data_IF_357595392580
#
_entry.id   IF_357595392580
#
_cell.length_a   1.000
_cell.length_b   1.000
_cell.length_c   1.000
_cell.angle_alpha   90.00
_cell.angle_beta   90.00
_cell.angle_gamma   90.00
#
_symmetry.space_group_name_H-M   'P 1'
#
loop_
_entity.id
_entity.type
_entity.pdbx_description
1 polymer ?
#
# COMPACT_ATOMS: atom_id res chain seq x y z
N UNK A 1 -2.70 18.56 9.91
CA UNK A 1 -2.20 17.21 8.88
C UNK A 1 -2.32 17.21 7.80
N UNK A 2 -1.16 17.48 7.15
CA UNK A 2 -1.04 17.24 5.33
C UNK A 2 -1.18 16.01 5.39
N UNK A 3 -1.50 15.96 4.29
CA UNK A 3 -2.41 14.69 3.48
C UNK A 3 -1.81 14.21 2.35
N UNK A 4 -1.00 13.13 2.74
CA UNK A 4 0.03 12.59 2.00
C UNK A 4 -0.52 11.32 1.16
N UNK A 5 -0.39 11.87 -0.20
CA UNK A 5 -0.55 11.31 -1.72
C UNK A 5 0.73 10.70 -2.35
N UNK A 6 0.07 9.51 -2.93
CA UNK A 6 1.39 8.99 -3.96
C UNK A 6 0.87 8.71 -5.03
N UNK A 7 0.95 8.41 -6.46
CA UNK A 7 0.67 7.70 -7.23
C UNK A 7 0.83 6.65 -7.29
N UNK A 8 -0.69 5.58 -7.73
CA UNK A 8 -0.62 4.52 -7.62
C UNK A 8 -1.51 4.17 -9.43
N UNK A 9 -1.17 5.06 -9.92
CA UNK A 9 -2.06 4.88 -11.53
C UNK A 9 -1.88 4.17 -12.48
N UNK A 10 -0.49 3.73 -12.62
CA UNK A 10 0.30 2.83 -13.61
C UNK A 10 -0.28 1.73 -14.19
N UNK A 11 -0.89 1.11 -14.12
CA UNK A 11 -1.37 0.07 -14.27
C UNK A 11 -3.14 0.17 -15.10
N UNK A 12 -3.85 1.13 -14.70
CA UNK A 12 -4.98 1.46 -15.31
C UNK A 12 -5.39 2.88 -15.88
N UNK A 13 -3.99 3.48 -16.00
CA UNK A 13 -4.31 5.13 -16.71
C UNK A 13 -4.25 5.21 -17.60
N UNK A 14 -4.89 6.28 -18.14
CA UNK A 14 -5.67 6.55 -19.44
C UNK A 14 -4.48 6.19 -20.75
N UNK A 15 -3.83 6.66 -20.51
CA UNK A 15 -2.31 6.79 -21.57
C UNK A 15 -1.22 6.59 -20.48
N UNK A 16 0.11 6.80 -21.85
CA UNK A 16 1.53 7.12 -20.27
C UNK A 16 1.24 8.89 -20.85
N UNK A 17 1.10 9.62 -21.96
CA UNK A 17 1.13 11.09 -21.88
C UNK A 17 0.29 11.97 -20.75
N UNK A 18 -0.91 10.85 -20.77
CA UNK A 18 -1.84 11.58 -19.34
C UNK A 18 -1.23 11.41 -18.05
N UNK A 19 -0.47 9.76 -17.77
CA UNK A 19 -0.03 10.04 -16.40
C UNK A 19 1.38 10.86 -16.22
N UNK A 20 1.98 11.05 -17.60
CA UNK A 20 3.07 11.58 -17.48
C UNK A 20 2.65 13.14 -17.08
N UNK A 21 1.52 13.93 -17.93
CA UNK A 21 1.06 15.07 -17.71
C UNK A 21 0.44 15.54 -16.30
N UNK A 22 0.14 14.31 -15.69
CA UNK A 22 -0.83 14.03 -14.05
C UNK A 22 0.93 14.55 -13.12
N UNK A 23 1.49 13.36 -13.42
CA UNK A 23 2.85 13.77 -12.88
C UNK A 23 3.54 14.96 -12.70
N UNK A 24 3.54 15.73 -14.49
CA UNK A 24 4.24 16.77 -14.36
C UNK A 24 3.68 18.02 -13.45
N UNK A 25 1.87 17.91 -12.97
CA UNK A 25 0.98 19.13 -13.00
C UNK A 25 1.35 18.63 -11.21
N UNK A 26 1.46 17.32 -10.73
CA UNK A 26 1.39 17.22 -9.00
C UNK A 26 2.28 16.76 -8.61
N UNK A 27 4.02 16.52 -9.51
CA UNK A 27 5.23 16.35 -8.32
C UNK A 27 5.02 17.21 -7.11
N UNK A 28 5.11 18.25 -6.97
CA UNK A 28 5.20 18.90 -5.74
C UNK A 28 4.75 18.90 -4.65
N UNK A 29 3.19 17.96 -5.06
CA UNK A 29 2.35 17.88 -3.72
C UNK A 29 2.22 16.21 -3.62
N UNK A 30 2.34 15.30 -4.66
CA UNK A 30 3.01 14.14 -4.57
C UNK A 30 4.31 13.79 -3.90
N UNK A 31 4.02 12.55 -2.31
CA UNK A 31 5.16 12.00 -1.91
C UNK A 31 6.21 11.41 -2.69
N UNK A 32 5.23 10.66 -4.00
CA UNK A 32 6.19 9.92 -4.71
C UNK A 32 5.31 9.15 -5.59
N UNK A 33 6.05 8.41 -6.99
CA UNK A 33 4.65 7.77 -7.67
C UNK A 33 5.41 6.17 -7.30
N UNK A 34 4.65 5.50 -7.74
CA UNK A 34 5.15 3.94 -8.00
C UNK A 34 5.12 3.40 -9.47
N UNK A 35 5.28 4.26 -10.88
CA UNK A 35 6.30 4.36 -11.63
C UNK A 35 7.73 4.79 -11.45
N UNK A 36 8.69 3.65 -11.91
CA UNK A 36 10.39 3.98 -11.35
C UNK A 36 10.41 4.93 -12.83
N UNK A 37 10.42 4.90 -13.64
CA UNK A 37 10.07 5.73 -15.14
C UNK A 37 9.97 6.96 -15.20
N UNK A 38 8.80 7.60 -14.41
CA UNK A 38 8.65 8.55 -13.90
C UNK A 38 8.73 9.48 -12.79
N UNK A 39 9.15 8.64 -12.01
CA UNK A 39 10.11 8.73 -10.83
C UNK A 39 11.04 9.83 -11.05
N UNK A 40 12.39 9.04 -12.00
CA UNK A 40 13.41 9.20 -12.46
C UNK A 40 12.86 10.54 -13.64
N UNK A 41 12.44 10.96 -14.57
CA UNK A 41 11.98 11.98 -15.12
C UNK A 41 12.00 13.02 -15.02
N UNK A 42 11.03 12.89 -13.11
CA UNK A 42 10.68 14.05 -12.69
C UNK A 42 11.32 14.71 -11.16
N UNK A 43 12.43 13.68 -11.03
CA UNK A 43 13.14 13.70 -9.82
C UNK A 43 11.98 13.71 -8.40
N UNK A 44 11.45 12.87 -8.59
CA UNK A 44 10.24 12.90 -7.80
C UNK A 44 10.81 10.90 -7.04
N UNK A 45 10.40 10.91 -5.77
CA UNK A 45 10.59 9.63 -4.99
C UNK A 45 10.05 8.22 -5.70
N UNK A 46 10.45 7.73 -6.09
CA UNK A 46 10.03 6.06 -6.16
C UNK A 46 9.23 5.52 -4.92
N UNK A 47 7.97 5.47 -4.79
CA UNK A 47 7.38 4.68 -3.82
C UNK A 47 6.84 3.26 -3.81
N UNK A 48 6.35 2.49 -3.04
CA UNK A 48 5.84 0.95 -3.82
C UNK A 48 5.87 -0.25 -2.07
N UNK A 49 5.19 -0.69 -2.32
CA UNK A 49 4.50 -1.76 -1.06
C UNK A 49 4.73 -3.32 -1.61
N UNK A 50 4.93 -4.22 -0.44
CA UNK A 50 4.60 -5.54 -1.23
C UNK A 50 3.59 -5.48 -2.07
N UNK A 51 3.43 -6.33 -3.26
CA UNK A 51 2.88 -7.24 -4.23
C UNK A 51 1.63 -8.13 -3.57
N UNK A 52 0.78 -8.66 -3.95
CA UNK A 52 0.27 -9.96 -3.80
C UNK A 52 0.98 -11.18 -4.27
N UNK A 53 1.34 -10.90 -5.63
CA UNK A 53 2.39 -12.31 -5.69
C UNK A 53 3.33 -12.58 -5.40
N UNK A 54 4.29 -11.64 -4.29
CA UNK A 54 5.09 -12.10 -3.61
C UNK A 54 4.60 -13.00 -2.34
N UNK A 55 3.04 -12.65 -1.46
CA UNK A 55 2.62 -13.86 -1.03
C UNK A 55 2.78 -15.09 -1.64
N UNK A 56 1.71 -14.84 -2.90
CA UNK A 56 1.37 -16.07 -3.47
C UNK A 56 2.35 -16.77 -4.14
N UNK A 57 3.59 -16.23 -3.84
CA UNK A 57 4.81 -17.01 -4.56
C UNK A 57 5.55 -17.67 -3.06
N UNK A 58 5.77 -17.44 -1.96
CA UNK A 58 6.15 -17.91 -0.94
C UNK A 58 4.97 -19.19 0.06
N UNK A 59 3.35 -18.83 -1.24
CA UNK A 59 2.24 -19.87 -0.69
C UNK A 59 2.57 -21.14 -1.29
N UNK A 60 3.02 -20.89 -2.47
CA UNK A 60 3.15 -21.91 -3.84
C UNK A 60 4.35 -22.37 -3.15
N UNK A 61 5.75 -22.54 -2.32
CA UNK A 61 6.95 -22.28 -2.66
C UNK A 61 7.14 -23.06 -0.69
N UNK A 62 6.59 -22.78 0.14
CA UNK A 62 6.06 -23.44 1.82
C UNK A 62 5.22 -23.59 1.90
N UNK A 63 3.73 -23.59 1.18
CA UNK A 63 2.37 -24.00 1.77
C UNK A 63 1.81 -22.72 2.20
N UNK A 64 0.01 -22.71 2.64
CA UNK A 64 -0.87 -21.19 2.52
C UNK A 64 -0.43 -21.16 4.65
N UNK A 65 -0.49 -22.09 4.94
CA UNK A 65 0.00 -21.63 6.39
C UNK A 65 1.08 -21.09 6.73
N UNK A 66 2.19 -21.43 6.01
CA UNK A 66 3.31 -20.52 6.48
C UNK A 66 3.39 -19.31 5.46
N UNK A 67 3.09 -19.10 4.21
CA UNK A 67 2.62 -17.84 3.45
C UNK A 67 3.19 -16.71 4.25
N UNK A 68 2.72 -16.45 4.98
CA UNK A 68 2.19 -15.05 5.24
C UNK A 68 3.77 -14.59 5.84
N UNK A 69 3.98 -15.45 7.13
CA UNK A 69 5.25 -15.34 7.70
C UNK A 69 6.25 -15.40 7.07
N UNK A 70 6.62 -16.46 6.08
CA UNK A 70 7.55 -16.53 5.18
C UNK A 70 7.84 -15.39 4.96
N UNK A 71 6.82 -14.50 4.18
CA UNK A 71 7.12 -13.43 3.15
C UNK A 71 7.89 -12.25 3.94
N UNK A 72 6.99 -12.31 5.32
CA UNK A 72 7.50 -11.33 5.89
C UNK A 72 9.23 -11.54 6.53
N UNK A 73 8.98 -12.63 6.79
CA UNK A 73 11.04 -13.23 7.48
C UNK A 73 11.71 -12.64 6.19
N UNK A 74 10.99 -13.27 4.91
CA UNK A 74 12.15 -12.99 3.94
C UNK A 74 12.51 -11.52 3.47
N UNK A 75 11.33 -10.42 3.27
CA UNK A 75 11.71 -9.23 3.07
C UNK A 75 12.60 -8.88 4.43
N UNK A 76 12.23 -9.01 5.42
CA UNK A 76 13.22 -8.31 6.42
C UNK A 76 14.27 -8.85 6.29
N UNK A 77 14.67 -10.23 5.92
CA UNK A 77 16.15 -10.45 6.12
C UNK A 77 17.09 -9.64 4.37
N UNK A 78 15.96 -9.50 3.25
CA UNK A 78 16.75 -9.07 2.48
C UNK A 78 16.67 -7.41 2.59
N UNK A 79 15.63 -6.60 2.79
CA UNK A 79 15.84 -4.83 2.74
C UNK A 79 15.67 -4.44 4.64
N UNK A 80 15.79 -5.38 5.49
CA UNK A 80 16.45 -5.20 7.08
C UNK A 80 15.99 -3.87 7.60
N UNK A 81 14.21 -4.20 7.37
CA UNK A 81 13.59 -2.50 7.68
C UNK A 81 13.48 -1.90 7.17
N UNK A 82 14.26 -1.43 5.88
CA UNK A 82 13.86 -0.35 4.64
C UNK A 82 12.61 -1.23 4.18
N UNK A 83 11.77 -0.60 3.37
CA UNK A 83 10.48 -0.59 2.34
C UNK A 83 9.69 -1.64 3.14
N UNK A 84 9.51 -0.93 4.24
CA UNK A 84 8.65 -1.45 5.63
C UNK A 84 7.13 -1.35 5.69
N UNK A 85 6.66 -1.37 4.24
CA UNK A 85 5.07 -1.61 4.77
C UNK A 85 4.35 -2.69 3.66
N UNK A 86 3.55 -3.51 4.61
CA UNK A 86 3.58 -4.97 4.32
C UNK A 86 2.11 -4.96 4.30
N UNK A 87 2.06 -5.17 3.02
CA UNK A 87 0.47 -5.86 2.69
C UNK A 87 -0.31 -7.07 3.50
N UNK A 88 -1.96 -6.86 3.67
CA UNK A 88 -2.42 -7.53 4.68
C UNK A 88 -3.40 -8.25 4.18
N UNK A 89 -3.88 -8.39 2.93
CA UNK A 89 -4.91 -8.78 2.36
C UNK A 89 -5.07 -10.26 1.62
N UNK A 90 -3.50 -10.52 1.50
CA UNK A 90 -3.06 -11.67 0.27
C UNK A 90 -4.21 -12.95 0.75
N UNK A 91 -3.89 -13.02 1.68
CA UNK A 91 -4.83 -14.68 2.42
C UNK A 91 -6.06 -13.69 3.64
N UNK A 92 -6.19 -12.80 3.76
CA UNK A 92 -6.87 -12.39 4.43
C UNK A 92 -6.05 -11.20 6.00
N UNK A 93 -6.48 -9.97 6.50
CA UNK A 93 -5.86 -9.20 7.54
C UNK A 93 -6.04 -10.17 8.56
N UNK A 94 -6.97 -11.00 9.06
CA UNK A 94 -7.48 -11.77 9.93
C UNK A 94 -6.11 -12.46 10.07
N UNK A 95 -5.53 -13.28 9.42
CA UNK A 95 -4.71 -14.44 8.57
C UNK A 95 -3.57 -13.73 9.26
N UNK A 96 -3.28 -12.70 8.55
CA UNK A 96 -1.96 -11.55 8.54
C UNK A 96 -1.55 -11.27 9.99
N UNK A 97 -2.78 -10.88 10.57
CA UNK A 97 -2.73 -10.25 12.08
C UNK A 97 -1.78 -11.59 13.23
N UNK A 98 -2.55 -12.70 12.58
CA UNK A 98 -1.43 -14.12 13.47
C UNK A 98 -0.04 -13.96 13.17
N UNK A 99 0.54 -13.83 12.28
CA UNK A 99 2.03 -13.92 11.66
C UNK A 99 2.59 -12.24 12.20
N UNK A 100 2.22 -11.32 12.34
CA UNK A 100 2.60 -9.88 12.26
C UNK A 100 2.66 -9.66 13.64
N UNK A 101 3.55 -10.38 14.32
CA UNK A 101 3.47 -10.54 15.78
C UNK A 101 4.89 -9.24 16.26
N UNK A 102 5.04 -8.96 17.67
CA UNK A 102 5.93 -7.84 18.10
C UNK A 102 6.66 -7.67 17.29
N UNK A 103 7.82 -8.97 16.37
CA UNK A 103 9.18 -8.58 15.87
C UNK A 103 8.51 -7.61 14.85
N UNK A 104 7.88 -8.03 13.91
CA UNK A 104 7.79 -7.80 12.52
C UNK A 104 6.57 -6.38 12.75
N UNK A 105 5.97 -5.94 13.87
CA UNK A 105 5.13 -5.00 13.71
C UNK A 105 6.22 -4.11 14.48
N UNK A 106 7.48 -4.44 15.15
CA UNK A 106 8.54 -3.15 15.56
C UNK A 106 8.94 -3.14 14.46
N UNK A 107 9.69 -4.32 13.61
CA UNK A 107 10.74 -3.52 11.92
C UNK A 107 9.77 -3.07 11.40
N UNK A 108 8.33 -3.34 10.69
CA UNK A 108 8.19 -2.72 9.42
C UNK A 108 7.26 -1.01 10.15
N UNK A 109 7.66 0.00 9.45
CA UNK A 109 7.20 1.23 9.48
C UNK A 109 5.55 1.42 9.29
N UNK A 110 4.80 0.55 8.59
CA UNK A 110 3.47 -0.05 8.42
C UNK A 110 2.58 -1.09 7.96
N UNK A 111 1.62 -0.70 7.44
CA UNK A 111 0.69 -1.56 6.78
C UNK A 111 0.44 -0.75 5.51
N UNK A 112 -0.25 -2.18 4.64
CA UNK A 112 -1.46 -1.46 3.47
C UNK A 112 -2.66 -1.69 3.61
N UNK A 113 -3.43 -1.14 3.37
CA UNK A 113 -4.97 -1.60 2.69
C UNK A 113 -4.94 -1.71 1.44
N UNK A 114 -5.39 -2.80 1.15
CA UNK A 114 -6.03 -2.80 -0.43
C UNK A 114 -7.59 -3.57 -0.72
N UNK A 115 -8.29 -3.41 0.21
CA UNK A 115 -9.67 -4.09 0.04
C UNK A 115 -10.58 -3.82 1.35
N UNK A 116 -11.72 -4.03 1.32
CA UNK A 116 -12.69 -3.98 2.44
C UNK A 116 -12.59 -2.67 2.91
N UNK A 117 -13.57 -2.27 4.11
CA UNK A 117 -13.53 -0.83 4.70
C UNK A 117 -12.65 -0.57 5.33
N UNK A 118 -12.18 0.70 4.88
CA UNK A 118 -10.52 0.94 5.43
C UNK A 118 -10.68 1.33 6.72
N UNK A 119 -12.25 2.21 7.03
CA UNK A 119 -12.28 2.86 8.49
C UNK A 119 -11.97 0.99 9.71
N UNK A 120 -13.05 0.37 9.26
CA UNK A 120 -12.81 -0.92 10.22
C UNK A 120 -11.43 -1.31 10.08
N UNK A 121 -10.96 -1.82 8.71
CA UNK A 121 -9.37 -1.91 9.11
C UNK A 121 -8.54 -1.20 9.56
N UNK A 122 -8.59 0.46 9.14
CA UNK A 122 -7.76 1.22 10.69
C UNK A 122 -7.85 0.60 11.83
N UNK A 123 -9.10 0.64 12.52
CA UNK A 123 -9.48 0.59 13.71
C UNK A 123 -8.48 -1.20 14.14
N UNK A 124 -9.14 -1.83 13.79
CA UNK A 124 -8.49 -3.44 13.79
C UNK A 124 -6.49 -3.24 13.69
N UNK A 125 -6.27 -2.28 13.31
CA UNK A 125 -4.89 -2.47 13.30
C UNK A 125 -4.66 -1.61 14.24
N UNK A 126 -4.94 -0.60 14.54
CA UNK A 126 -4.85 0.44 16.17
C UNK A 126 -4.85 -0.55 16.91
N UNK A 127 -6.18 -1.35 17.21
CA UNK A 127 -6.01 -2.45 18.54
C UNK A 127 -4.59 -3.41 18.51
N UNK A 128 -4.33 -3.61 17.19
CA UNK A 128 -3.34 -4.96 16.83
C UNK A 128 -2.00 -4.39 17.55
N UNK A 129 -1.79 -2.89 16.79
CA UNK A 129 -0.56 -2.35 17.60
C UNK A 129 -0.63 -2.23 19.15
N UNK A 130 -1.71 -1.61 19.54
CA UNK A 130 -2.06 -1.19 21.41
C UNK A 130 -2.05 -2.79 21.79
N UNK A 131 -2.16 -3.79 21.18
CA UNK A 131 -2.34 -5.06 21.92
C UNK A 131 -0.92 -5.72 22.43
N UNK A 132 0.11 -5.33 21.24
CA UNK A 132 1.19 -5.45 21.37
C UNK A 132 2.29 -4.37 22.01
N UNK A 133 1.68 -3.68 22.67
CA UNK A 133 1.92 -2.55 23.43
C UNK A 133 2.78 -1.51 22.47
N UNK A 134 2.45 -1.13 21.20
CA UNK A 134 3.33 -0.45 20.15
C UNK A 134 2.34 0.62 20.08
N UNK A 135 2.92 1.61 20.02
CA UNK A 135 1.77 3.64 19.87
C UNK A 135 1.72 3.04 18.52
N UNK A 136 0.63 3.50 17.99
CA UNK A 136 0.40 3.34 16.77
C UNK A 136 0.77 5.08 15.89
N UNK A 137 0.92 5.90 16.89
CA UNK A 137 1.39 7.08 16.47
C UNK A 137 2.82 7.03 15.86
N UNK A 138 3.35 5.93 16.30
CA UNK A 138 5.10 5.76 15.48
C UNK A 138 4.26 4.98 14.09
N UNK A 139 3.64 4.21 13.61
CA UNK A 139 3.08 3.80 12.55
C UNK A 139 2.22 4.46 11.40
N UNK A 140 2.19 3.81 9.95
CA UNK A 140 1.45 4.32 9.42
C UNK A 140 0.62 2.98 8.97
N UNK A 141 -0.31 3.43 7.73
CA UNK A 141 -1.87 2.85 7.36
C UNK A 141 -1.12 3.52 5.88
N UNK A 142 -1.00 2.74 4.94
CA UNK A 142 -1.62 3.20 3.37
C UNK A 142 -2.48 2.63 3.06
N UNK A 143 -3.80 3.65 2.72
CA UNK A 143 -4.98 3.06 2.05
C UNK A 143 -4.57 2.86 -0.06
N UNK A 144 -5.08 2.15 -0.42
CA UNK A 144 -5.18 2.25 -1.91
C UNK A 144 -5.66 1.32 -2.67
N UNK A 145 -6.88 1.43 -1.90
CA UNK A 145 -8.32 0.92 -2.46
C UNK A 145 -9.26 1.65 -2.73
N UNK A 146 -9.59 1.70 -4.64
CA UNK A 146 -10.58 2.65 -4.60
C UNK A 146 -11.16 3.71 -4.08
N UNK A 147 -9.45 4.80 -4.25
CA UNK A 147 -9.95 5.84 -3.75
C UNK A 147 -9.48 7.15 -4.43
N UNK A 148 -10.19 8.08 -4.02
CA UNK A 148 -10.32 9.73 -4.58
C UNK A 148 -9.91 10.85 -3.60
N UNK A 149 -9.71 12.11 -3.86
CA UNK A 149 -9.61 12.82 -2.75
C UNK A 149 -10.22 13.19 -1.68
N UNK A 150 -11.65 13.08 -1.49
CA UNK A 150 -12.37 13.42 -0.73
C UNK A 150 -12.63 12.42 0.33
N UNK A 151 -12.49 10.92 -0.03
CA UNK A 151 -12.07 9.79 0.78
C UNK A 151 -11.10 9.70 1.11
N UNK A 152 -10.22 10.33 0.80
CA UNK A 152 -8.30 10.51 1.23
C UNK A 152 -8.80 11.23 2.29
N UNK A 153 -9.60 12.57 2.16
CA UNK A 153 -9.71 13.40 2.93
C UNK A 153 -10.78 12.89 4.28
N UNK A 154 -11.79 11.99 4.24
CA UNK A 154 -12.31 11.35 5.19
C UNK A 154 -11.59 10.78 5.82
N UNK A 155 -10.78 9.70 5.24
CA UNK A 155 -10.15 8.34 6.27
C UNK A 155 -8.97 9.53 7.24
N UNK A 156 -8.04 10.49 6.35
CA UNK A 156 -7.79 11.28 7.56
C UNK A 156 -7.90 11.82 8.28
N UNK A 157 -9.61 12.69 8.71
CA UNK A 157 -9.88 13.07 9.63
C UNK A 157 -10.35 12.12 10.36
N UNK A 158 -10.54 10.91 10.47
CA UNK A 158 -10.79 9.80 11.21
C UNK A 158 -9.76 9.48 11.65
N UNK A 159 -8.91 9.12 11.24
CA UNK A 159 -7.54 8.37 11.98
C UNK A 159 -6.66 9.54 12.51
N UNK A 160 -7.36 10.91 12.39
CA UNK A 160 -6.33 11.99 13.06
C UNK A 160 -6.03 11.82 14.70
N UNK A 161 -4.88 11.90 14.60
CA UNK A 161 -4.28 12.16 16.29
C UNK A 161 -4.49 10.34 16.53
N UNK A 162 -4.67 9.25 15.85
CA UNK A 162 -4.79 7.69 16.32
C UNK A 162 -3.74 6.97 15.24
N UNK A 163 -3.15 7.36 14.27
CA UNK A 163 -2.61 6.77 13.34
C UNK A 163 -1.67 7.41 12.34
N UNK A 164 -0.57 7.23 11.73
CA UNK A 164 -0.35 8.20 10.78
C UNK A 164 -0.80 7.36 9.45
N UNK A 165 -1.56 8.51 8.53
CA UNK A 165 -2.44 7.77 7.48
C UNK A 165 -1.19 8.16 6.04
N UNK A 166 -1.56 7.38 4.80
CA UNK A 166 -1.02 7.61 3.61
C UNK A 166 -1.71 7.20 2.41
N UNK A 167 -1.89 7.72 1.16
CA UNK A 167 -2.94 6.94 0.49
C UNK A 167 -1.88 7.23 -1.13
N UNK A 168 -2.42 5.42 -1.55
CA UNK A 168 -2.11 5.44 -3.18
C UNK A 168 -3.24 5.52 -4.11
N UNK A 169 -3.24 6.60 -4.90
CA UNK A 169 -4.42 6.85 -5.72
C UNK A 169 -4.03 6.50 -7.13
N UNK A 170 -4.58 5.21 -7.15
CA UNK A 170 -4.62 5.03 -9.05
C UNK A 170 -5.35 5.53 -10.07
N UNK A 171 -6.59 4.82 -10.01
CA UNK A 171 -7.27 5.14 -11.46
C UNK A 171 -8.18 6.58 -11.41
N UNK A 172 -8.80 7.05 -10.41
CA UNK A 172 -8.72 8.18 -9.97
C UNK A 172 -7.95 9.46 -10.13
N UNK A 173 -6.90 9.24 -10.04
CA UNK A 173 -5.74 10.00 -10.66
C UNK A 173 -5.79 10.79 -12.13
N UNK A 174 -5.53 9.27 -12.47
CA UNK A 174 -4.54 8.77 -14.58
C UNK A 174 -5.80 8.50 -15.10
N UNK A 175 -7.00 8.11 -14.61
CA UNK A 175 -8.40 7.60 -15.74
C UNK A 175 -9.08 8.15 -15.19
N UNK A 176 -9.46 9.51 -14.69
CA UNK A 176 -10.97 10.10 -14.21
C UNK A 176 -11.43 11.03 -15.42
N UNK A 177 -11.52 10.43 -16.50
CA UNK A 177 -12.14 10.97 -17.49
C UNK A 177 -13.53 10.56 -17.96
N UNK A 178 -14.09 10.52 -17.02
CA UNK A 178 -15.89 10.36 -17.32
C UNK A 178 -16.39 8.70 -17.73
N UNK A 179 -15.37 7.84 -18.70
CA UNK A 179 -15.02 6.67 -19.07
C UNK A 179 -15.13 5.75 -18.03
N UNK A 180 -15.18 4.80 -17.99
CA UNK A 180 -15.42 3.91 -16.49
C UNK A 180 -13.74 3.00 -17.20
N UNK A 181 -13.03 2.73 -16.69
CA UNK A 181 -11.46 1.93 -17.10
C UNK A 181 -11.91 0.71 -16.94
N UNK A 182 -11.05 0.12 -18.37
CA UNK A 182 -11.07 -1.29 -17.68
C UNK A 182 -10.61 -2.06 -16.88
N UNK A 183 -11.04 -2.87 -15.84
CA UNK A 183 -11.13 -3.81 -14.94
C UNK A 183 -10.01 -5.07 -15.10
N UNK A 184 -8.61 -4.64 -14.72
CA UNK A 184 -7.62 -5.34 -15.29
C UNK A 184 -6.66 -6.06 -14.68
N UNK A 185 -6.09 -6.53 -14.24
CA UNK A 185 -5.00 -7.52 -13.31
C UNK A 185 -4.22 -8.07 -14.42
N UNK A 186 -2.58 -7.64 -14.05
CA UNK A 186 -1.48 -7.90 -14.49
C UNK A 186 -0.66 -8.59 -13.54
N UNK A 187 -0.43 -9.87 -13.86
CA UNK A 187 -0.06 -10.97 -12.82
C UNK A 187 1.35 -11.36 -13.94
N UNK A 188 2.36 -11.10 -13.63
CA UNK A 188 3.43 -11.77 -13.63
C UNK A 188 3.45 -13.11 -13.47
N UNK A 189 2.80 -14.30 -14.36
CA UNK A 189 2.51 -15.83 -14.07
C UNK A 189 4.35 -15.98 -13.95
N UNK A 190 4.79 -16.42 -12.89
CA UNK A 190 5.72 -17.60 -13.16
C UNK A 190 5.14 -18.90 -13.30
N UNK A 191 4.95 -19.20 -14.43
CA UNK A 191 5.19 -20.71 -14.86
C UNK A 191 5.70 -21.49 -14.50
N UNK A 192 5.57 -22.53 -13.31
CA UNK A 192 6.09 -23.82 -12.50
C UNK A 192 5.99 -24.78 -13.12
#
# INVERSE_FOLDING_TARGET
SEIKVADFGTRRRRSYEIHRLVIENLHDVLVGTSNVHLAEQFDITPIGTHAHEWFMFHGAKYGYQSATYKSLEKWSDTYRGSLGIALTDTYTTDVFLQDFDMYFAKLFDGVRHDSGDPIEFGEKIIEHYKSLGIDPMSKTIVFSDGLNVPKAVEITEHFRNKIKTSFGIGTNLTNDTGVIPLNMVVCNGLVI
#
